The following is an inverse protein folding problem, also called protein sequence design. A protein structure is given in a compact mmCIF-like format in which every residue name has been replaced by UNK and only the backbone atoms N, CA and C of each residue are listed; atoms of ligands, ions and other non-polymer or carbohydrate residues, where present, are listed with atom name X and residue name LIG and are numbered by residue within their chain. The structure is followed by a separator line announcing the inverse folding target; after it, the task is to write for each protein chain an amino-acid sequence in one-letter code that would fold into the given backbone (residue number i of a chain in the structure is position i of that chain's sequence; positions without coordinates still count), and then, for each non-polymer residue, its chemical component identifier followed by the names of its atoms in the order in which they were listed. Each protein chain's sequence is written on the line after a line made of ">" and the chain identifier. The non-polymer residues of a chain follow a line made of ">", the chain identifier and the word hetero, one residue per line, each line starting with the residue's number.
data_IF_249490768534
#
_entry.id   IF_249490768534
#
_cell.length_a   1.000
_cell.length_b   1.000
_cell.length_c   1.000
_cell.angle_alpha   90.00
_cell.angle_beta   90.00
_cell.angle_gamma   90.00
#
_symmetry.space_group_name_H-M   'P 1'
#
loop_
_entity.id
_entity.type
_entity.pdbx_description
1 polymer ?
#
# COMPACT_ATOMS: atom_id res chain seq x y z
N UNK A 1 19.85 -3.53 -9.44
CA UNK A 1 18.78 -4.24 -9.23
C UNK A 1 17.87 -3.84 -8.99
N UNK A 2 16.70 -3.78 -9.31
CA UNK A 2 15.29 -3.19 -9.25
C UNK A 2 14.98 -2.85 -7.74
N UNK A 3 14.57 -2.06 -8.05
CA UNK A 3 14.52 -1.16 -6.51
C UNK A 3 13.08 -1.25 -5.56
N UNK A 4 12.97 -2.54 -5.17
CA UNK A 4 11.67 -3.09 -4.91
C UNK A 4 11.67 -2.29 -3.38
N UNK A 5 12.91 -3.05 -2.98
CA UNK A 5 13.20 -2.66 -1.22
C UNK A 5 12.85 -1.52 -1.05
N UNK A 6 14.03 -0.26 -1.73
CA UNK A 6 13.95 1.00 -1.55
C UNK A 6 12.47 1.52 -1.91
N UNK A 7 12.17 1.17 -2.79
CA UNK A 7 10.25 2.02 -2.81
C UNK A 7 9.63 1.59 -1.87
N UNK A 8 9.66 -0.20 -1.07
CA UNK A 8 8.54 0.22 -0.29
C UNK A 8 9.12 0.94 0.89
N UNK A 9 10.53 0.93 1.48
CA UNK A 9 11.00 1.37 2.31
C UNK A 9 10.78 3.01 2.41
N UNK A 10 10.69 3.49 1.38
CA UNK A 10 10.37 5.01 1.29
C UNK A 10 8.85 5.25 1.65
N UNK A 11 7.93 4.53 0.34
CA UNK A 11 6.92 4.58 0.77
C UNK A 11 6.19 4.32 1.93
N UNK A 12 6.83 3.38 3.20
CA UNK A 12 6.54 2.82 4.09
C UNK A 12 6.51 4.13 5.77
N UNK A 13 7.91 4.84 4.91
CA UNK A 13 8.52 6.42 5.65
C UNK A 13 7.27 7.10 5.39
N UNK A 14 6.95 7.64 4.10
CA UNK A 14 6.35 8.25 3.52
C UNK A 14 5.34 8.68 3.92
N UNK A 15 4.02 7.46 3.78
CA UNK A 15 2.78 7.16 3.82
C UNK A 15 2.68 6.41 5.36
N UNK A 16 3.64 6.90 6.38
CA UNK A 16 3.37 6.02 7.99
C UNK A 16 1.83 6.52 8.10
N UNK A 17 1.15 7.38 7.52
CA UNK A 17 -0.48 7.61 8.03
C UNK A 17 -0.85 7.92 6.54
N UNK A 18 -2.10 8.21 6.35
CA UNK A 18 -3.19 8.63 5.79
C UNK A 18 -2.96 10.68 5.91
N UNK A 19 -2.91 11.03 4.41
CA UNK A 19 -2.59 12.41 4.09
C UNK A 19 -4.04 13.21 4.63
N UNK A 20 -5.18 12.74 4.78
CA UNK A 20 -6.37 12.97 4.96
C UNK A 20 -7.58 12.14 5.21
N UNK A 21 -8.49 11.55 6.33
CA UNK A 21 -9.04 10.93 6.42
C UNK A 21 -10.59 11.35 7.05
N UNK A 22 -11.69 11.01 5.98
CA UNK A 22 -12.84 11.76 6.29
C UNK A 22 -13.90 10.18 6.44
N UNK A 23 -14.89 10.38 7.50
CA UNK A 23 -16.06 9.69 7.23
C UNK A 23 -16.95 9.94 6.61
N UNK A 24 -17.54 8.71 5.79
CA UNK A 24 -18.15 8.50 4.89
C UNK A 24 -19.75 9.16 5.30
N UNK A 25 -20.77 9.65 3.99
CA UNK A 25 -21.76 10.04 5.04
C UNK A 25 -23.20 9.30 5.43
N UNK A 26 -22.75 7.97 4.39
CA UNK A 26 -23.37 6.76 4.87
C UNK A 26 -23.08 6.04 6.61
N UNK A 27 -22.34 6.64 7.26
CA UNK A 27 -21.90 6.07 8.69
C UNK A 27 -23.13 6.26 9.56
N UNK A 28 -23.31 5.52 10.38
CA UNK A 28 -24.19 5.37 11.55
C UNK A 28 -23.51 5.41 12.73
N UNK A 29 -21.86 4.70 12.72
CA UNK A 29 -21.15 4.71 13.34
C UNK A 29 -20.14 5.55 13.91
N UNK A 30 -19.17 5.62 15.07
CA UNK A 30 -17.90 6.47 15.38
C UNK A 30 -17.04 6.01 15.45
N UNK A 31 -16.65 4.64 14.93
CA UNK A 31 -15.70 3.67 15.19
C UNK A 31 -14.28 4.51 14.71
N UNK A 32 -13.14 4.68 15.41
CA UNK A 32 -12.30 5.38 15.17
C UNK A 32 -11.24 4.64 13.65
N UNK A 33 -10.99 5.24 12.88
CA UNK A 33 -9.74 4.70 11.49
C UNK A 33 -8.60 4.29 12.19
N UNK A 34 -8.02 3.38 11.90
CA UNK A 34 -7.02 2.32 12.61
C UNK A 34 -6.15 2.16 11.03
N UNK A 35 -6.25 2.33 10.43
CA UNK A 35 -5.00 2.31 8.78
C UNK A 35 -4.42 3.05 8.74
N UNK A 36 -2.79 3.03 8.29
CA UNK A 36 -1.85 3.70 7.95
C UNK A 36 -2.07 4.14 6.21
N UNK A 37 -1.67 2.98 5.76
CA UNK A 37 -1.64 3.36 3.68
C UNK A 37 -2.03 2.07 3.56
N UNK A 38 -2.27 2.18 2.58
CA UNK A 38 -2.78 1.18 1.70
C UNK A 38 -2.46 0.34 0.12
N UNK A 39 -2.06 -0.83 -0.43
CA UNK A 39 -1.16 -1.05 -1.67
C UNK A 39 -1.75 -2.24 -1.89
N UNK A 40 -1.47 -2.64 -3.31
CA UNK A 40 -1.81 -3.28 -3.94
C UNK A 40 -0.52 -4.49 -4.55
N UNK A 41 0.14 -5.75 -5.15
CA UNK A 41 0.88 -6.06 -5.41
C UNK A 41 0.49 -7.49 -5.98
N UNK A 42 1.04 -7.68 -7.38
CA UNK A 42 1.86 -9.02 -7.69
C UNK A 42 2.70 -9.75 -8.13
N UNK A 43 2.85 -10.48 -8.44
CA UNK A 43 4.30 -11.53 -8.91
C UNK A 43 4.50 -11.50 -10.54
N UNK A 44 5.37 -11.83 -11.04
CA UNK A 44 5.78 -12.38 -12.68
C UNK A 44 5.14 -13.56 -12.85
N UNK A 45 5.07 -14.56 -11.79
CA UNK A 45 4.70 -16.05 -11.58
C UNK A 45 2.64 -15.93 -11.26
N UNK A 46 2.72 -14.94 -10.93
CA UNK A 46 1.15 -15.23 -10.61
C UNK A 46 0.14 -14.22 -11.66
N UNK A 47 0.73 -13.63 -12.47
CA UNK A 47 0.50 -12.62 -13.95
C UNK A 47 0.52 -13.34 -14.59
N UNK A 48 1.41 -14.73 -15.00
CA UNK A 48 1.37 -16.06 -15.97
C UNK A 48 -0.05 -16.82 -15.68
N UNK A 49 -0.35 -16.75 -14.55
CA UNK A 49 -1.42 -17.23 -14.38
C UNK A 49 -2.76 -17.02 -14.34
N UNK A 50 -3.18 -15.62 -13.20
CA UNK A 50 -4.71 -16.02 -13.28
C UNK A 50 -4.65 -13.60 -13.23
N UNK A 51 -3.41 -13.32 -13.59
CA UNK A 51 -3.67 -11.50 -13.27
C UNK A 51 -3.95 -10.94 -11.91
N UNK A 52 -4.30 -12.03 -10.76
CA UNK A 52 -4.97 -11.68 -9.77
C UNK A 52 -3.74 -10.44 -8.64
N UNK A 53 -4.42 -9.24 -8.02
CA UNK A 53 -3.52 -8.75 -7.27
C UNK A 53 -3.70 -9.08 -6.03
N UNK A 54 -2.98 -9.12 -4.92
CA UNK A 54 -3.49 -9.15 -3.09
C UNK A 54 -3.37 -7.64 -2.98
N UNK A 55 -4.08 -7.21 -1.82
CA UNK A 55 -4.19 -5.92 -1.35
C UNK A 55 -4.00 -5.87 0.70
N UNK A 56 -3.44 -4.55 0.63
CA UNK A 56 -3.25 -4.85 1.77
C UNK A 56 -2.48 -3.75 2.47
N UNK A 57 -2.15 -3.21 3.88
CA UNK A 57 -1.71 -2.42 4.31
C UNK A 57 -0.05 -2.34 3.80
N UNK A 58 0.72 -1.48 3.59
CA UNK A 58 2.14 -1.31 3.59
C UNK A 58 2.97 -1.90 4.76
N UNK A 59 3.85 -3.02 4.23
CA UNK A 59 4.92 -3.24 5.17
C UNK A 59 5.58 -2.35 6.26
N UNK A 60 5.39 -2.37 7.62
CA UNK A 60 6.66 -1.85 7.97
C UNK A 60 7.83 -2.22 7.71
N UNK A 61 8.80 -1.14 8.26
CA UNK A 61 10.47 -0.96 7.77
C UNK A 61 10.65 -2.31 8.39
N UNK A 62 10.34 -2.38 9.70
CA UNK A 62 10.81 -4.08 10.50
C UNK A 62 10.38 -5.18 9.86
N UNK A 63 9.67 -5.33 8.50
CA UNK A 63 9.52 -6.19 8.14
C UNK A 63 9.90 -6.14 6.56
N UNK A 64 10.45 -5.32 6.12
CA UNK A 64 11.72 -5.21 4.85
C UNK A 64 12.63 -6.08 5.10
N UNK A 65 12.59 -7.10 4.85
CA UNK A 65 14.32 -7.68 4.83
C UNK A 65 15.32 -7.37 3.61
N UNK A 66 16.53 -7.91 3.89
CA UNK A 66 17.12 -7.52 2.61
C UNK A 66 16.57 -8.30 0.99
N UNK A 67 16.10 -8.83 0.97
CA UNK A 67 15.64 -9.70 0.15
C UNK A 67 14.12 -10.24 -0.48
N UNK A 68 13.31 -9.88 0.75
CA UNK A 68 11.95 -10.38 1.41
C UNK A 68 11.33 -9.34 2.03
N UNK A 69 9.54 -9.58 1.64
CA UNK A 69 8.55 -8.70 3.10
C UNK A 69 9.09 -10.06 3.79
N UNK A 70 8.77 -9.70 4.97
CA UNK A 70 8.92 -10.46 6.21
C UNK A 70 7.59 -11.33 6.48
N UNK A 71 7.71 -13.21 6.96
CA UNK A 71 6.67 -14.36 7.10
C UNK A 71 5.91 -13.40 7.85
N UNK A 72 4.15 -13.55 8.06
CA UNK A 72 3.62 -13.17 9.22
C UNK A 72 3.43 -11.44 9.09
N UNK A 73 4.07 -10.93 7.97
CA UNK A 73 3.79 -9.25 7.83
C UNK A 73 2.48 -8.94 7.74
N UNK A 74 2.30 -7.61 7.30
CA UNK A 74 0.86 -7.08 6.81
C UNK A 74 0.49 -7.72 5.15
N UNK A 75 1.52 -8.07 4.53
CA UNK A 75 1.32 -9.02 3.48
C UNK A 75 1.10 -10.64 3.64
N UNK A 76 1.15 -11.06 4.86
CA UNK A 76 0.52 -12.50 5.14
C UNK A 76 1.94 -13.17 5.05
N UNK A 77 2.47 -13.50 3.70
CA UNK A 77 3.06 -14.28 3.53
C UNK A 77 4.33 -13.97 3.03
N UNK A 78 5.77 -14.43 2.81
CA UNK A 78 6.81 -13.42 2.00
C UNK A 78 6.80 -13.71 0.83
N UNK A 79 7.22 -12.03 0.62
CA UNK A 79 7.29 -12.28 -1.12
C UNK A 79 8.76 -11.65 -1.12
N UNK A 80 9.83 -12.56 -2.38
CA UNK A 80 10.91 -12.25 -2.84
C UNK A 80 10.59 -11.41 -3.53
N UNK A 81 11.35 -9.88 -3.24
CA UNK A 81 11.75 -8.84 -4.28
C UNK A 81 11.88 -8.55 -5.61
N UNK A 82 12.69 -10.25 -6.03
CA UNK A 82 12.47 -10.22 -7.51
C UNK A 82 11.33 -10.92 -7.93
N UNK A 83 10.60 -10.97 -7.44
CA UNK A 83 9.49 -11.97 -7.55
C UNK A 83 8.02 -11.37 -8.14
N UNK A 84 8.28 -10.04 -7.17
CA UNK A 84 7.19 -8.82 -7.50
C UNK A 84 7.52 -8.53 -8.78
N UNK A 85 6.78 -8.08 -9.42
CA UNK A 85 6.48 -7.35 -10.72
C UNK A 85 5.52 -6.25 -10.98
N UNK A 86 4.80 -5.66 -10.26
CA UNK A 86 4.05 -4.26 -9.81
C UNK A 86 3.79 -4.33 -8.26
N UNK A 87 3.29 -3.19 -7.44
CA UNK A 87 3.33 -2.32 -6.82
C UNK A 87 2.27 -1.10 -7.03
N UNK A 88 1.46 -1.06 -6.75
CA UNK A 88 0.15 -0.30 -6.43
C UNK A 88 -0.05 0.96 -5.15
N UNK A 89 0.02 1.50 -5.20
CA UNK A 89 -0.16 2.57 -4.37
C UNK A 89 -1.68 3.49 -4.18
N UNK A 90 -2.75 3.55 -4.20
CA UNK A 90 -3.56 4.17 -4.95
C UNK A 90 -3.88 5.26 -3.90
N UNK A 91 -4.32 6.43 -4.61
CA UNK A 91 -4.50 7.88 -4.20
C UNK A 91 -5.56 7.76 -2.85
N UNK A 92 -6.50 6.55 -2.74
CA UNK A 92 -7.63 6.71 -1.96
C UNK A 92 -8.10 5.04 -1.74
N UNK A 93 -8.59 4.86 -0.25
CA UNK A 93 -8.50 3.65 -0.32
C UNK A 93 -9.81 3.89 1.46
N UNK A 94 -11.07 2.53 1.22
CA UNK A 94 -11.86 2.55 2.27
C UNK A 94 -11.20 1.63 3.57
N UNK A 95 -11.40 2.17 4.82
CA UNK A 95 -11.68 1.31 5.69
C UNK A 95 -12.91 1.76 6.36
N UNK A 96 -13.48 -0.20 6.61
CA UNK A 96 -14.65 -0.48 7.37
C UNK A 96 -14.12 -0.75 8.75
N UNK A 97 -13.69 -0.10 9.82
CA UNK A 97 -13.72 -0.49 10.99
C UNK A 97 -14.94 -1.37 12.14
N UNK A 98 -14.36 -2.56 12.66
CA UNK A 98 -15.35 -2.89 13.54
C UNK A 98 -16.08 -2.02 14.57
N UNK A 99 -16.85 -2.39 14.93
CA UNK A 99 -17.52 -1.39 15.79
C UNK A 99 -18.16 -2.02 16.93
N UNK A 100 -17.33 -1.73 18.38
CA UNK A 100 -17.88 -2.81 19.40
C UNK A 100 -19.66 -3.02 19.49
N UNK A 101 -20.33 -1.73 19.02
CA UNK A 101 -22.01 -1.72 19.26
C UNK A 101 -22.78 -2.32 17.61
N UNK A 102 -21.58 -2.75 16.35
CA UNK A 102 -22.54 -3.15 15.08
C UNK A 102 -22.76 -2.37 14.73
N UNK A 103 -22.81 -0.84 14.72
CA UNK A 103 -22.90 -0.26 13.76
C UNK A 103 -21.96 0.24 12.90
N UNK A 104 -22.69 0.21 11.77
CA UNK A 104 -21.76 0.40 10.32
C UNK A 104 -20.93 1.75 10.67
N UNK A 105 -19.26 1.71 10.04
CA UNK A 105 -18.69 3.08 9.78
C UNK A 105 -17.82 2.55 8.74
N UNK A 106 -17.55 3.43 7.65
CA UNK A 106 -16.58 3.71 6.89
C UNK A 106 -15.88 4.82 6.82
N UNK A 107 -14.01 5.00 6.15
CA UNK A 107 -13.71 6.02 6.53
C UNK A 107 -13.10 5.59 5.11
N UNK A 108 -13.02 6.90 4.48
CA UNK A 108 -12.76 7.04 3.06
C UNK A 108 -10.43 7.49 3.56
N UNK A 109 -9.99 7.41 3.12
CA UNK A 109 -8.64 7.69 3.13
C UNK A 109 -7.66 8.36 1.57
N UNK A 110 -7.02 9.84 1.97
CA UNK A 110 -6.42 9.84 0.73
C UNK A 110 -4.80 9.68 1.82
N UNK A 111 -3.57 8.79 0.32
CA UNK A 111 -2.37 8.74 0.21
C UNK A 111 -1.76 10.09 -0.15
N UNK A 112 -1.18 10.20 0.42
CA UNK A 112 0.01 11.25 -0.30
C UNK A 112 0.91 11.52 -1.60
N UNK A 113 0.20 10.33 -2.48
CA UNK A 113 0.74 10.11 -3.77
C UNK A 113 1.86 10.91 -4.30
N UNK A 114 1.86 12.58 -4.50
CA UNK A 114 2.80 13.56 -5.09
C UNK A 114 4.04 13.52 -4.62
N UNK A 115 3.75 13.69 -2.81
CA UNK A 115 5.25 13.72 -2.04
C UNK A 115 5.77 12.06 -2.14
N UNK A 116 5.34 11.06 -2.19
CA UNK A 116 5.87 10.31 -2.68
C UNK A 116 6.62 9.82 -3.40
N UNK A 117 6.17 10.47 -4.72
CA UNK A 117 6.28 10.39 -6.28
C UNK A 117 7.96 11.22 -5.80
N UNK A 118 7.74 12.35 -5.85
CA UNK A 118 9.09 13.05 -5.19
C UNK A 118 9.93 12.47 -4.51
N UNK A 119 10.19 11.94 -3.53
CA UNK A 119 10.74 11.03 -2.79
C UNK A 119 11.29 10.12 -3.67
N UNK A 120 10.65 9.24 -4.28
CA UNK A 120 10.90 8.13 -5.07
C UNK A 120 12.17 8.84 -6.63
N UNK A 121 11.78 10.03 -6.90
CA UNK A 121 12.43 10.72 -7.57
C UNK A 121 13.69 11.27 -7.50
N UNK A 122 13.60 12.26 -6.26
CA UNK A 122 15.37 12.22 -5.22
C UNK A 122 16.17 10.75 -4.68
N UNK A 123 15.32 9.20 -4.75
CA UNK A 123 16.41 8.50 -4.67
C UNK A 123 16.55 7.77 -5.86
N UNK A 124 16.15 8.22 -7.08
CA UNK A 124 16.54 7.45 -8.56
C UNK A 124 15.49 6.37 -8.95
N UNK A 125 14.33 6.07 -8.11
CA UNK A 125 13.47 5.12 -8.39
C UNK A 125 12.30 5.40 -9.58
N UNK A 126 12.75 4.62 -10.83
CA UNK A 126 11.64 5.10 -11.10
C UNK A 126 10.36 4.48 -11.28
N UNK A 127 9.24 5.12 -11.46
CA UNK A 127 8.07 5.15 -11.01
C UNK A 127 6.66 5.84 -12.36
N UNK A 128 5.66 5.38 -11.82
CA UNK A 128 4.70 6.16 -12.39
C UNK A 128 3.77 6.73 -11.61
N UNK A 129 3.70 8.05 -11.73
CA UNK A 129 2.71 8.97 -11.18
C UNK A 129 1.12 8.98 -11.90
N UNK A 130 -0.20 8.60 -11.53
CA UNK A 130 -1.25 8.62 -12.64
C UNK A 130 -2.65 9.08 -11.85
N UNK A 131 -3.14 9.54 -12.16
CA UNK A 131 -4.30 10.63 -11.51
C UNK A 131 -4.91 9.60 -9.70
N UNK A 132 -4.91 8.30 -9.91
CA UNK A 132 -5.84 7.43 -9.48
C UNK A 132 -5.13 6.59 -7.79
N UNK A 133 -3.44 6.86 -8.47
CA UNK A 133 -2.98 6.05 -8.02
C UNK A 133 -0.87 6.09 -8.45
N UNK A 134 -0.17 5.75 -7.48
CA UNK A 134 1.63 5.51 -8.11
C UNK A 134 1.69 4.56 -8.31
N UNK A 135 2.24 3.40 -8.94
CA UNK A 135 2.92 2.54 -9.59
C UNK A 135 4.01 2.00 -9.51
N UNK A 136 5.06 1.21 -9.22
CA UNK A 136 5.98 0.55 -9.73
C UNK A 136 5.60 -0.82 -10.73
N UNK A 137 5.58 -0.50 -11.66
CA UNK A 137 5.65 -1.44 -12.83
C UNK A 137 6.97 -2.53 -13.63
N UNK A 138 7.35 -3.04 -13.51
CA UNK A 138 8.44 -4.06 -13.07
C UNK A 138 8.62 -5.13 -14.87
N UNK A 139 7.91 -4.81 -16.03
CA UNK A 139 7.52 -5.60 -16.89
C UNK A 139 6.75 -4.91 -18.38
#
# INVERSE_FOLDING_TARGET
>A
MIDVRNFLLTATRHLSRPARSSLSEHCNGNAPHRMRSWSCWTTFGRLECDTVYWSAELPWESELHETSVADGSCWGQPFRYREIAHVIIPRTFLEEPWSADGTFTQWEHEQDIEGLSKALDLEGINHNLLQFCLELKLY
#
